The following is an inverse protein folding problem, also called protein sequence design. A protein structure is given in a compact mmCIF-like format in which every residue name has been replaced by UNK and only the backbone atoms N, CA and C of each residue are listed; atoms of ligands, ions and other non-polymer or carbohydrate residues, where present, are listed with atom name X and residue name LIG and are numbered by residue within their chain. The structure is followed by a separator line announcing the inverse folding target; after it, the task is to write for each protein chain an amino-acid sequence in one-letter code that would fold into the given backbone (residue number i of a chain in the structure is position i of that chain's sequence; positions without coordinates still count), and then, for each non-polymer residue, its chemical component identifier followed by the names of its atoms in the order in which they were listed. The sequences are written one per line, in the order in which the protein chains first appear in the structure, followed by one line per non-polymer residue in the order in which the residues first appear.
data_IF_042666109176
#
_entry.id   IF_042666109176
#
_cell.length_a   1.000
_cell.length_b   1.000
_cell.length_c   1.000
_cell.angle_alpha   90.00
_cell.angle_beta   90.00
_cell.angle_gamma   90.00
#
_symmetry.space_group_name_H-M   'P 1'
#
loop_
_entity.id
_entity.type
_entity.pdbx_description
1 polymer ?
#
# COMPACT_ATOMS: atom_id res chain seq x y z
N UNK A 1 4.07 -2.66 -0.41
CA UNK A 1 3.47 -4.19 -0.12
C UNK A 1 3.23 -4.84 -1.38
N UNK A 2 2.88 -6.48 -1.18
CA UNK A 2 3.15 -6.95 -1.84
C UNK A 2 2.04 -7.87 -2.27
N UNK A 3 1.94 -8.87 -3.42
CA UNK A 3 1.11 -10.17 -3.48
C UNK A 3 1.54 -11.27 -3.90
N UNK A 4 1.16 -12.15 -3.36
CA UNK A 4 1.75 -13.65 -3.26
C UNK A 4 3.07 -13.12 -2.57
N UNK A 5 2.58 -12.95 -1.05
CA UNK A 5 4.10 -12.96 0.01
C UNK A 5 4.67 -13.98 0.07
N UNK A 6 5.65 -14.17 0.08
CA UNK A 6 6.29 -15.34 0.80
C UNK A 6 6.19 -16.43 -0.29
N UNK A 7 5.60 -16.59 -1.73
CA UNK A 7 5.82 -17.67 -2.51
C UNK A 7 6.93 -17.01 -3.54
N UNK A 8 6.88 -18.14 -4.55
CA UNK A 8 7.67 -17.38 -6.12
C UNK A 8 7.17 -16.50 -7.08
N UNK A 9 5.42 -16.38 -7.20
CA UNK A 9 5.09 -15.54 -7.28
C UNK A 9 4.41 -14.33 -7.04
N UNK A 10 5.29 -13.76 -5.83
CA UNK A 10 5.46 -12.52 -5.15
C UNK A 10 5.85 -11.68 -5.84
N UNK A 11 4.70 -10.13 -6.03
CA UNK A 11 5.04 -9.30 -6.76
C UNK A 11 4.85 -8.02 -5.90
N UNK A 12 5.70 -7.14 -6.18
CA UNK A 12 5.30 -5.78 -5.49
C UNK A 12 4.13 -4.86 -6.23
N UNK A 13 3.41 -4.36 -5.32
CA UNK A 13 2.32 -3.22 -5.66
C UNK A 13 2.48 -2.25 -5.51
N UNK A 14 2.87 -1.35 -6.81
CA UNK A 14 3.35 -0.46 -7.13
C UNK A 14 2.32 1.13 -6.66
N UNK A 15 1.28 0.15 -7.80
CA UNK A 15 0.01 1.52 -7.45
C UNK A 15 -1.08 0.41 -7.37
N UNK A 16 -2.00 0.92 -6.26
CA UNK A 16 -3.16 0.39 -6.26
C UNK A 16 -4.73 1.63 -5.81
N UNK A 17 -5.65 0.89 -5.83
CA UNK A 17 -6.78 1.84 -5.60
C UNK A 17 -7.25 1.18 -3.83
N UNK A 18 -8.18 2.21 -2.95
CA UNK A 18 -8.56 1.84 -1.52
C UNK A 18 -9.64 0.44 -1.92
N UNK A 19 -9.99 0.19 -3.41
CA UNK A 19 -11.10 -0.61 -3.13
C UNK A 19 -10.34 -2.39 -3.70
N UNK A 20 -9.00 -2.48 -5.01
CA UNK A 20 -8.29 -2.96 -5.26
C UNK A 20 -7.62 -3.95 -3.58
N UNK A 21 -7.34 -3.19 -2.69
CA UNK A 21 -6.63 -3.05 -1.20
C UNK A 21 -7.52 -3.72 -0.67
N UNK A 22 -9.18 -3.92 -0.59
CA UNK A 22 -9.95 -3.86 0.03
C UNK A 22 -9.82 -5.46 0.15
N UNK A 23 -9.01 -6.22 -0.13
CA UNK A 23 -9.28 -7.63 0.36
C UNK A 23 -8.40 -7.98 1.02
N UNK A 24 -7.14 -7.49 0.95
CA UNK A 24 -6.05 -7.02 2.05
C UNK A 24 -5.96 -6.82 3.47
N UNK A 25 -6.84 -5.69 3.60
CA UNK A 25 -7.38 -5.27 4.73
C UNK A 25 -7.79 -5.79 5.86
N UNK A 26 -7.59 -6.90 5.67
CA UNK A 26 -7.90 -8.08 6.98
C UNK A 26 -6.82 -7.88 8.09
N UNK A 27 -7.19 -8.21 9.46
CA UNK A 27 -6.27 -7.39 10.28
C UNK A 27 -5.69 -9.27 10.83
N UNK A 28 -4.38 -9.12 9.82
CA UNK A 28 -3.18 -9.89 10.22
C UNK A 28 -2.25 -9.89 11.74
N UNK A 29 -2.22 -8.75 11.66
CA UNK A 29 -1.30 -8.23 12.47
C UNK A 29 -0.39 -7.39 11.84
N UNK A 30 0.04 -7.00 11.19
CA UNK A 30 0.99 -6.95 9.76
C UNK A 30 0.31 -5.88 8.99
N UNK A 31 0.10 -5.97 7.94
CA UNK A 31 -0.04 -5.61 6.52
C UNK A 31 -1.76 -5.01 6.37
N UNK A 32 -2.60 -5.56 7.25
CA UNK A 32 -4.07 -5.12 7.17
C UNK A 32 -4.33 -3.67 8.07
N UNK A 33 -4.03 -3.33 9.14
CA UNK A 33 -3.80 -2.36 9.82
C UNK A 33 -3.45 -1.02 8.91
N UNK A 34 -2.44 -1.57 8.13
CA UNK A 34 -1.68 -0.32 7.46
C UNK A 34 -2.47 0.27 6.16
N UNK A 35 -3.04 -1.11 5.48
CA UNK A 35 -4.09 -0.92 4.12
C UNK A 35 -5.39 -0.31 4.82
N UNK A 36 -5.86 -0.58 5.85
CA UNK A 36 -7.25 0.65 5.96
C UNK A 36 -6.59 1.60 6.67
N UNK A 37 -6.15 2.18 7.45
CA UNK A 37 -5.30 3.41 7.80
C UNK A 37 -5.49 3.96 6.26
N UNK A 38 -4.45 3.66 5.44
CA UNK A 38 -4.00 4.60 4.11
C UNK A 38 -5.26 4.61 3.32
N UNK A 39 -6.30 3.27 2.91
CA UNK A 39 -7.47 3.92 2.36
C UNK A 39 -8.60 4.44 2.78
N UNK A 40 -8.59 4.58 4.54
CA UNK A 40 -9.28 5.47 5.01
C UNK A 40 -8.83 6.92 4.69
N UNK A 41 -7.52 7.19 4.67
CA UNK A 41 -6.77 8.60 4.19
C UNK A 41 -7.59 8.96 3.06
N UNK A 42 -6.91 8.02 2.29
CA UNK A 42 -7.06 8.48 0.21
C UNK A 42 -8.72 8.54 0.50
N UNK A 43 -9.66 7.61 1.08
CA UNK A 43 -11.20 8.32 0.92
C UNK A 43 -11.50 9.16 1.66
N UNK A 44 -11.54 9.79 2.59
CA UNK A 44 -11.39 10.97 3.42
C UNK A 44 -11.12 12.11 2.70
N UNK A 45 -9.62 12.28 2.14
CA UNK A 45 -8.94 13.21 2.09
C UNK A 45 -9.03 13.72 0.55
N UNK A 46 -9.08 12.67 -0.38
CA UNK A 46 -9.20 12.31 -1.72
C UNK A 46 -7.23 12.91 -2.30
N UNK A 47 -6.64 12.46 -1.57
CA UNK A 47 -5.29 12.60 -2.01
C UNK A 47 -4.85 11.18 -1.80
N UNK A 48 -3.75 10.82 -2.46
CA UNK A 48 -2.87 10.30 -2.60
C UNK A 48 -1.99 9.62 -1.49
N UNK A 49 -1.62 8.45 -0.98
CA UNK A 49 -0.76 8.08 0.03
C UNK A 49 -0.07 6.92 -0.33
N UNK A 50 1.10 6.83 0.35
CA UNK A 50 2.39 5.74 0.02
C UNK A 50 2.52 5.06 1.41
N UNK A 51 2.87 3.85 0.87
CA UNK A 51 3.46 3.02 1.85
C UNK A 51 4.95 2.31 1.17
N UNK A 52 5.64 2.92 2.33
CA UNK A 52 6.96 2.46 1.34
C UNK A 52 7.85 1.96 2.90
N UNK A 53 9.45 1.45 2.99
CA UNK A 53 10.43 1.81 3.55
C UNK A 53 10.96 3.43 4.24
N UNK A 54 10.84 3.28 5.38
CA UNK A 54 11.26 4.85 5.99
C UNK A 54 12.96 4.92 4.92
N UNK A 55 13.92 4.13 4.96
CA UNK A 55 15.10 4.47 4.32
C UNK A 55 14.84 4.67 3.15
N UNK A 56 13.77 4.43 2.13
CA UNK A 56 13.94 4.75 0.68
C UNK A 56 12.42 5.78 0.92
N UNK A 57 12.71 6.96 1.65
CA UNK A 57 11.27 8.05 1.75
C UNK A 57 11.77 8.68 0.37
N UNK A 58 12.85 9.03 -0.29
CA UNK A 58 12.91 9.99 -1.34
C UNK A 58 12.19 9.27 -2.45
N UNK A 59 13.12 7.89 -2.76
CA UNK A 59 12.07 7.00 -4.07
C UNK A 59 10.73 6.53 -3.22
N UNK A 60 10.42 6.48 -2.51
CA UNK A 60 8.82 6.76 -2.28
C UNK A 60 7.78 7.60 -2.84
N UNK A 61 8.80 9.04 -2.58
CA UNK A 61 7.76 10.24 -2.79
C UNK A 61 7.57 10.41 -4.30
N UNK A 62 9.33 9.87 -5.47
CA UNK A 62 9.60 9.59 -6.51
C UNK A 62 8.44 8.34 -7.16
N UNK A 63 7.70 7.80 -6.71
CA UNK A 63 7.22 6.61 -7.04
C UNK A 63 7.89 5.82 -7.33
N UNK A 64 9.13 5.36 -7.31
CA UNK A 64 10.56 4.41 -7.80
C UNK A 64 10.45 3.45 -6.60
N UNK A 65 9.84 3.58 -5.60
CA UNK A 65 9.59 2.35 -4.42
C UNK A 65 8.39 2.43 -3.90
N UNK A 66 8.36 1.28 -3.04
CA UNK A 66 7.25 1.76 -2.01
C UNK A 66 5.27 1.00 -2.63
N UNK A 67 4.41 1.83 -2.54
CA UNK A 67 3.22 1.33 -2.84
C UNK A 67 2.05 2.77 -2.69
N UNK A 68 1.80 3.25 -3.57
CA UNK A 68 0.83 4.40 -3.92
C UNK A 68 -0.45 3.68 -4.24
N UNK A 69 -1.48 4.81 -3.14
CA UNK A 69 -2.78 4.55 -3.08
C UNK A 69 -3.59 5.61 -3.17
N UNK A 70 -4.15 5.68 -4.21
CA UNK A 70 -4.99 6.43 -4.88
C UNK A 70 -6.37 6.41 -5.05
N UNK A 71 -7.50 7.08 -5.30
CA UNK A 71 -8.87 6.65 -5.75
C UNK A 71 -8.90 6.81 -6.87
#
# INVERSE_FOLDING_TARGET
MYEHWGTPQQRAIRQASPDELAPFAKADGAMGPKVTAVSGYVKRCGKPAWIGALSRIDDTLAGRAGTCICL
#
